data_IF_494257455705
#
_entry.id   IF_494257455705
#
_cell.length_a   1.000
_cell.length_b   1.000
_cell.length_c   1.000
_cell.angle_alpha   90.00
_cell.angle_beta   90.00
_cell.angle_gamma   90.00
#
_symmetry.space_group_name_H-M   'P 1'
#
loop_
_entity.id
_entity.type
_entity.pdbx_description
1 polymer ?
#
# COMPACT_ATOMS: atom_id res chain seq x y z
N UNK A 1 38.75 -28.76 -16.15
CA UNK A 1 38.88 -27.25 -16.87
C UNK A 1 38.63 -26.31 -15.24
N UNK A 2 39.25 -25.17 -14.81
CA UNK A 2 39.56 -24.73 -13.71
C UNK A 2 38.41 -23.63 -13.16
N UNK A 3 37.92 -23.91 -12.18
CA UNK A 3 37.45 -22.53 -11.36
C UNK A 3 36.47 -21.37 -12.20
N UNK A 4 35.10 -21.62 -11.61
CA UNK A 4 34.66 -20.25 -11.33
C UNK A 4 33.67 -20.83 -9.85
N UNK A 5 34.20 -20.51 -8.28
CA UNK A 5 34.16 -19.73 -7.88
C UNK A 5 32.71 -19.38 -7.12
N UNK A 6 32.52 -20.21 -5.95
CA UNK A 6 31.56 -19.91 -5.01
C UNK A 6 31.04 -18.19 -5.46
N UNK A 7 30.01 -17.68 -5.59
CA UNK A 7 29.44 -16.55 -5.23
C UNK A 7 28.51 -16.97 -3.99
N UNK A 8 28.86 -17.08 -3.27
CA UNK A 8 28.01 -16.90 -1.80
C UNK A 8 27.19 -15.24 -2.48
N UNK A 9 25.74 -15.95 -2.78
CA UNK A 9 24.92 -14.73 -2.40
C UNK A 9 24.16 -15.17 -0.93
N UNK A 10 24.85 -14.79 -0.68
CA UNK A 10 23.68 -14.53 0.92
C UNK A 10 22.96 -12.53 0.98
N UNK A 11 22.03 -13.15 0.01
CA UNK A 11 20.32 -12.20 -0.29
C UNK A 11 20.69 -12.22 1.30
N UNK A 12 20.28 -11.64 2.06
CA UNK A 12 19.76 -11.20 2.89
C UNK A 12 18.77 -10.99 3.07
N UNK A 13 17.66 -11.76 3.32
CA UNK A 13 15.85 -11.74 3.22
C UNK A 13 15.96 -10.43 3.87
N UNK A 14 15.72 -9.29 2.88
CA UNK A 14 14.53 -7.95 3.55
C UNK A 14 13.08 -8.67 3.03
N UNK A 15 12.85 -9.76 4.21
CA UNK A 15 12.04 -8.93 4.97
C UNK A 15 11.43 -7.36 4.63
N UNK A 16 10.55 -7.42 3.87
CA UNK A 16 9.72 -6.10 4.10
C UNK A 16 9.04 -6.28 6.07
N UNK A 17 10.25 -5.83 6.34
CA UNK A 17 9.79 -5.83 8.13
C UNK A 17 9.17 -4.45 7.69
N UNK A 18 8.13 -4.98 8.42
CA UNK A 18 7.46 -3.99 8.81
C UNK A 18 7.98 -2.92 9.85
N UNK A 19 8.78 -2.08 9.93
CA UNK A 19 9.24 -1.13 10.28
C UNK A 19 8.17 -0.68 11.27
N UNK A 20 8.11 -1.26 12.34
CA UNK A 20 7.71 -0.87 13.43
C UNK A 20 8.18 -0.11 13.81
N UNK A 21 8.35 1.32 13.51
CA UNK A 21 8.13 2.55 13.79
C UNK A 21 7.86 2.17 15.79
N UNK A 22 7.78 1.95 16.13
CA UNK A 22 7.59 2.61 17.75
C UNK A 22 6.40 3.60 17.73
N UNK A 23 5.05 3.71 17.33
CA UNK A 23 4.42 4.12 18.29
C UNK A 23 4.52 3.58 19.51
N UNK A 24 4.97 4.71 20.20
CA UNK A 24 4.86 4.25 21.34
C UNK A 24 3.54 4.26 21.65
N UNK A 25 3.29 3.27 22.54
CA UNK A 25 2.27 2.82 23.12
C UNK A 25 1.64 3.77 24.22
N UNK A 26 1.49 4.91 23.96
CA UNK A 26 1.37 5.86 24.98
C UNK A 26 -0.39 5.52 25.44
N UNK A 27 0.46 5.14 26.57
CA UNK A 27 -0.90 4.86 27.71
C UNK A 27 -1.99 5.75 27.55
N UNK A 28 -3.54 5.48 27.54
CA UNK A 28 -4.45 5.94 27.48
C UNK A 28 -4.53 7.65 28.14
N UNK A 29 -4.47 8.61 27.64
CA UNK A 29 -4.28 9.64 28.80
C UNK A 29 -5.77 9.94 28.49
N UNK A 30 -6.40 9.37 29.90
CA UNK A 30 -8.14 10.37 30.12
C UNK A 30 -8.58 11.41 31.26
N UNK A 31 -7.24 12.52 30.76
CA UNK A 31 -8.04 14.11 30.95
C UNK A 31 -7.63 14.61 30.15
N UNK A 32 -8.77 15.59 29.68
CA UNK A 32 -8.76 16.69 28.82
C UNK A 32 -7.57 18.09 29.85
N UNK A 33 -6.10 18.50 28.97
CA UNK A 33 -5.50 19.15 29.47
C UNK A 33 -6.48 20.58 29.29
N UNK A 34 -6.12 21.42 30.77
CA UNK A 34 -7.01 22.57 30.54
C UNK A 34 -6.11 24.09 29.94
N UNK A 35 -5.82 23.41 28.89
CA UNK A 35 -4.40 24.37 28.24
C UNK A 35 -5.87 25.43 27.83
N UNK A 36 -5.49 27.00 27.51
CA UNK A 36 -5.87 28.20 27.65
C UNK A 36 -6.17 27.98 25.64
N UNK A 37 -4.91 27.19 25.04
CA UNK A 37 -4.91 27.54 23.37
C UNK A 37 -5.43 26.16 23.25
N UNK A 38 -6.27 26.09 21.98
CA UNK A 38 -6.47 25.31 21.37
C UNK A 38 -5.61 24.62 20.76
N UNK A 39 -5.47 22.99 21.13
CA UNK A 39 -4.70 22.23 21.00
C UNK A 39 -5.22 20.84 20.30
N UNK A 40 -4.65 20.59 19.06
CA UNK A 40 -5.09 19.23 18.62
C UNK A 40 -3.44 17.99 18.26
N UNK A 41 -4.33 16.97 18.60
CA UNK A 41 -3.28 15.77 18.31
C UNK A 41 -3.86 14.37 17.15
N UNK A 42 -2.65 14.27 16.44
CA UNK A 42 -2.64 13.30 15.52
C UNK A 42 -2.20 12.04 15.81
N UNK A 43 -2.75 10.70 15.68
CA UNK A 43 -2.36 9.26 15.72
C UNK A 43 -3.10 8.96 14.22
N UNK A 44 -1.85 8.62 13.65
CA UNK A 44 -1.93 7.32 12.23
C UNK A 44 -1.91 6.14 12.79
N UNK A 45 -2.25 5.55 12.13
CA UNK A 45 -2.90 4.43 11.78
C UNK A 45 -3.38 3.23 10.38
N UNK A 46 -1.73 2.21 10.56
CA UNK A 46 -1.97 1.40 8.97
C UNK A 46 -3.79 1.13 8.61
N UNK A 47 -3.79 1.24 7.24
CA UNK A 47 -5.08 0.78 6.66
C UNK A 47 -5.55 -0.50 6.79
N UNK A 48 -6.93 -0.91 7.23
CA UNK A 48 -6.71 -2.48 7.08
C UNK A 48 -7.82 -2.75 5.81
N UNK A 49 -8.33 -3.67 5.36
CA UNK A 49 -8.92 -4.22 4.50
C UNK A 49 -10.45 -3.53 4.65
N UNK A 50 -11.20 -3.36 3.92
CA UNK A 50 -11.35 -3.07 2.32
C UNK A 50 -10.34 -1.97 2.01
N UNK A 51 -9.84 -1.14 2.81
CA UNK A 51 -9.15 0.25 2.30
C UNK A 51 -7.55 -0.45 2.08
N UNK A 52 -6.91 0.53 0.81
CA UNK A 52 -6.00 0.07 0.47
C UNK A 52 -5.11 0.51 1.22
N UNK A 53 -3.89 -1.28 1.90
CA UNK A 53 -3.11 -0.47 2.53
C UNK A 53 -1.59 -0.16 2.02
N UNK A 54 -1.72 0.08 0.67
CA UNK A 54 -0.83 0.89 -0.21
C UNK A 54 -0.60 2.54 -0.14
N UNK A 55 -2.12 3.13 -0.28
CA UNK A 55 -2.56 4.31 -0.27
C UNK A 55 -3.34 4.86 0.53
N UNK A 56 -4.24 4.39 1.09
CA UNK A 56 -4.95 5.03 2.23
C UNK A 56 -5.09 5.02 3.97
N UNK A 57 -4.76 5.73 4.39
CA UNK A 57 -4.22 5.99 6.12
C UNK A 57 -5.51 6.48 7.08
N UNK A 58 -5.67 5.63 7.87
CA UNK A 58 -6.50 6.60 8.93
C UNK A 58 -6.23 7.10 9.98
N UNK A 59 -6.41 8.56 10.36
CA UNK A 59 -5.52 9.34 11.10
C UNK A 59 -7.23 10.02 12.53
N UNK A 60 -6.72 9.20 13.74
CA UNK A 60 -7.24 9.61 14.52
C UNK A 60 -7.15 11.51 15.18
N UNK A 61 -7.85 11.84 15.03
CA UNK A 61 -7.89 13.45 15.94
C UNK A 61 -7.99 13.41 17.18
N UNK A 62 -7.80 13.48 18.12
CA UNK A 62 -7.88 14.22 19.47
C UNK A 62 -7.88 16.10 19.62
N UNK A 63 -8.75 16.49 20.48
CA UNK A 63 -9.19 17.92 20.97
C UNK A 63 -8.82 18.16 21.89
N UNK A 64 -8.60 19.07 22.92
CA UNK A 64 -8.19 19.66 24.06
C UNK A 64 -9.94 20.67 24.53
N UNK A 65 -9.92 21.14 25.31
CA UNK A 65 -11.84 21.81 25.69
C UNK A 65 -11.48 23.61 24.93
N UNK A 66 -10.44 23.27 24.66
CA UNK A 66 -9.81 24.45 24.22
C UNK A 66 -10.90 25.01 22.24
N UNK A 67 -10.37 23.94 21.69
CA UNK A 67 -10.87 23.93 20.20
C UNK A 67 -12.59 24.16 20.36
N UNK A 68 -12.86 25.02 19.51
CA UNK A 68 -14.00 25.12 19.08
C UNK A 68 -14.32 24.46 17.38
N UNK A 69 -13.23 24.87 16.96
CA UNK A 69 -13.59 24.19 15.34
C UNK A 69 -12.13 23.39 15.10
N UNK A 70 -12.69 22.51 14.31
CA UNK A 70 -10.70 21.97 13.37
C UNK A 70 -11.05 21.71 11.82
N UNK A 71 -10.34 21.47 11.17
CA UNK A 71 -9.99 21.66 10.18
C UNK A 71 -8.86 20.59 9.59
N UNK A 72 -8.88 19.60 8.54
CA UNK A 72 -7.77 18.86 7.90
C UNK A 72 -7.42 19.16 6.47
N UNK A 73 -6.53 18.93 6.38
CA UNK A 73 -6.10 19.19 4.79
C UNK A 73 -5.24 17.81 4.39
N UNK A 74 -4.74 16.80 3.15
CA UNK A 74 -4.24 16.39 3.35
C UNK A 74 -3.77 16.55 1.68
N UNK A 75 -2.33 17.00 1.66
CA UNK A 75 -1.74 16.85 0.42
C UNK A 75 -0.89 16.69 0.04
N UNK A 76 -0.05 16.52 -1.02
CA UNK A 76 1.18 16.36 -1.67
C UNK A 76 2.15 17.46 -0.77
N UNK A 77 3.39 16.69 -0.32
CA UNK A 77 4.57 17.65 -0.11
C UNK A 77 4.92 18.24 -0.92
N UNK A 78 5.23 18.02 -1.97
CA UNK A 78 5.41 19.26 -2.91
C UNK A 78 4.62 20.21 -3.39
N UNK A 79 3.24 19.87 -3.39
CA UNK A 79 2.14 20.89 -3.35
C UNK A 79 2.10 21.91 -2.40
N UNK A 80 2.40 21.46 -0.90
CA UNK A 80 2.89 22.28 0.07
C UNK A 80 3.63 22.71 0.21
N UNK A 81 5.00 22.67 -0.08
CA UNK A 81 6.30 22.96 -0.27
C UNK A 81 6.30 24.00 -1.37
N UNK A 82 5.61 23.81 -2.60
CA UNK A 82 5.64 24.69 -3.45
C UNK A 82 4.62 26.27 -3.05
N UNK A 83 3.61 26.01 -2.41
CA UNK A 83 2.77 27.40 -1.77
C UNK A 83 3.98 28.01 -1.43
N UNK A 84 5.23 27.79 -0.15
CA UNK A 84 5.56 28.81 0.64
C UNK A 84 5.25 29.37 1.38
N UNK A 85 4.15 28.74 2.20
CA UNK A 85 3.19 29.96 2.96
C UNK A 85 4.07 29.83 4.39
N UNK A 86 4.28 31.17 5.10
CA UNK A 86 4.71 30.59 6.70
C UNK A 86 3.56 29.86 7.38
N UNK A 87 4.62 29.16 8.56
CA UNK A 87 3.16 28.57 9.02
C UNK A 87 1.76 28.98 9.51
N UNK A 88 1.82 30.08 9.93
CA UNK A 88 0.48 30.87 10.18
C UNK A 88 -0.29 31.08 9.16
N UNK A 89 -0.03 31.79 8.42
CA UNK A 89 -0.46 31.86 6.54
C UNK A 89 -0.88 30.36 6.31
N UNK A 90 -0.23 29.06 6.11
CA UNK A 90 -0.74 27.90 5.98
C UNK A 90 -1.30 27.58 7.13
N UNK A 91 -1.59 27.83 7.87
CA UNK A 91 -2.85 27.13 9.10
C UNK A 91 -4.31 27.91 8.68
N UNK A 92 -4.35 29.19 8.18
CA UNK A 92 -5.28 29.77 7.52
C UNK A 92 -5.76 29.37 6.04
N UNK A 93 -4.77 28.99 5.44
CA UNK A 93 -4.53 28.30 4.13
C UNK A 93 -5.65 26.58 4.61
N UNK A 94 -5.18 26.15 5.18
CA UNK A 94 -5.81 24.46 5.74
C UNK A 94 -7.28 25.18 6.60
N UNK A 95 -7.47 26.02 7.24
CA UNK A 95 -9.01 26.67 7.83
C UNK A 95 -10.08 26.41 6.11
N UNK A 96 -9.14 27.35 5.17
CA UNK A 96 -10.10 28.01 4.28
C UNK A 96 -9.89 27.15 3.11
N UNK A 97 -9.30 26.28 3.16
CA UNK A 97 -9.44 25.01 1.73
C UNK A 97 -9.34 23.51 2.63
N UNK A 98 -9.45 23.38 3.48
CA UNK A 98 -9.33 22.05 3.73
C UNK A 98 -10.85 21.60 4.50
N UNK A 99 -11.09 20.32 5.09
CA UNK A 99 -12.00 19.83 5.69
C UNK A 99 -12.17 20.06 6.68
N UNK A 100 -13.83 20.57 7.36
CA UNK A 100 -14.20 20.94 8.64
C UNK A 100 -13.85 19.31 9.20
N UNK A 101 -14.05 19.37 10.40
CA UNK A 101 -14.20 18.01 11.25
C UNK A 101 -14.85 18.17 11.99
N UNK A 102 -16.04 17.49 11.60
CA UNK A 102 -17.07 17.15 12.18
C UNK A 102 -17.12 16.22 13.56
N UNK A 103 -17.91 16.97 14.56
CA UNK A 103 -18.03 15.90 16.56
C UNK A 103 -16.67 15.57 17.07
N UNK A 104 -15.69 16.26 16.43
CA UNK A 104 -14.39 16.64 17.22
C UNK A 104 -14.81 17.34 18.18
N UNK A 105 -14.11 17.10 19.55
CA UNK A 105 -14.36 17.75 21.29
C UNK A 105 -13.70 16.86 22.24
N UNK A 106 -13.27 17.11 23.00
CA UNK A 106 -12.61 17.57 24.18
C UNK A 106 -13.01 16.06 24.88
N UNK A 107 -12.18 14.81 25.47
CA UNK A 107 -12.47 13.61 25.37
C UNK A 107 -13.64 12.67 23.88
N UNK A 108 -13.99 13.42 23.20
CA UNK A 108 -14.54 12.69 22.10
C UNK A 108 -13.81 12.74 20.71
N UNK A 109 -12.42 12.00 20.50
CA UNK A 109 -12.09 12.62 19.45
C UNK A 109 -11.79 11.57 18.18
N UNK A 110 -11.90 11.94 16.64
CA UNK A 110 -12.31 11.08 15.54
C UNK A 110 -11.79 10.60 14.34
N UNK A 111 -11.96 9.71 14.06
CA UNK A 111 -11.08 9.00 12.94
C UNK A 111 -11.46 9.27 11.73
N UNK A 112 -10.42 10.07 10.92
CA UNK A 112 -10.41 10.25 9.06
C UNK A 112 -10.10 9.24 8.94
N UNK A 113 -10.84 9.30 7.64
CA UNK A 113 -10.40 7.83 6.56
C UNK A 113 -10.13 8.71 5.12
N UNK A 114 -8.48 8.41 4.99
CA UNK A 114 -8.16 9.28 3.49
C UNK A 114 -7.58 8.36 2.66
N UNK A 115 -8.22 8.48 1.75
CA UNK A 115 -7.89 7.17 0.21
C UNK A 115 -6.89 8.10 -1.14
N UNK A 116 -6.46 7.13 -1.08
CA UNK A 116 -5.83 7.44 -2.26
C UNK A 116 -4.48 8.49 -2.64
N UNK A 117 -3.85 8.52 -1.62
CA UNK A 117 -2.63 8.94 -1.54
C UNK A 117 -1.08 8.43 -2.38
N UNK A 118 -1.03 8.67 -3.46
CA UNK A 118 -0.11 8.13 -4.58
C UNK A 118 1.35 9.16 -3.63
N UNK A 119 2.43 8.58 -3.34
CA UNK A 119 3.86 9.43 -2.95
C UNK A 119 3.23 9.52 -1.44
N UNK A 120 4.57 11.12 -1.73
CA UNK A 120 4.38 11.74 -0.37
C UNK A 120 3.52 12.91 -0.01
N UNK A 121 2.86 12.47 1.03
CA UNK A 121 1.38 13.22 1.66
C UNK A 121 1.75 13.83 2.91
N UNK A 122 1.24 15.46 3.22
CA UNK A 122 0.80 16.07 4.63
C UNK A 122 -0.09 16.22 4.58
N UNK A 123 -0.38 15.12 5.98
CA UNK A 123 -1.75 15.77 6.61
C UNK A 123 -1.79 16.98 7.68
N UNK A 124 -2.14 18.06 7.61
CA UNK A 124 -2.18 18.84 8.54
C UNK A 124 -3.54 19.09 9.25
N UNK A 125 -3.79 18.93 10.57
CA UNK A 125 -4.88 19.19 11.32
C UNK A 125 -4.42 20.89 11.85
N UNK A 126 -5.68 21.35 12.27
CA UNK A 126 -5.90 22.82 12.38
C UNK A 126 -6.79 23.01 13.60
N UNK A 127 -6.49 23.29 14.54
CA UNK A 127 -7.36 23.71 16.00
C UNK A 127 -7.63 25.36 15.69
N UNK A 128 -9.04 25.67 16.18
CA UNK A 128 -9.34 27.17 16.02
C UNK A 128 -9.68 27.33 17.57
N UNK A 129 -9.58 28.15 17.95
CA UNK A 129 -10.24 28.94 18.91
C UNK A 129 -10.29 31.07 18.94
N UNK A 130 -11.50 31.32 18.59
CA UNK A 130 -11.50 32.59 17.70
C UNK A 130 -10.85 32.84 17.18
N UNK A 131 -9.79 33.69 17.17
CA UNK A 131 -8.32 34.17 16.32
C UNK A 131 -6.89 32.91 16.27
N UNK A 132 -7.11 32.79 17.59
CA UNK A 132 -5.70 31.67 17.90
C UNK A 132 -6.14 30.03 16.95
N UNK A 133 -4.57 29.74 16.57
CA UNK A 133 -5.02 28.26 15.86
C UNK A 133 -3.55 27.26 16.38
N UNK A 134 -3.90 26.20 16.21
CA UNK A 134 -2.79 25.15 16.52
C UNK A 134 -2.99 24.05 15.58
N UNK A 135 -2.02 24.30 14.52
CA UNK A 135 -1.50 23.52 13.70
C UNK A 135 -0.63 22.34 13.94
N UNK A 136 -1.03 20.91 13.77
CA UNK A 136 -0.38 19.66 13.78
C UNK A 136 0.08 18.98 12.57
N UNK A 137 0.87 18.13 12.38
CA UNK A 137 1.54 17.37 11.17
C UNK A 137 1.56 15.99 11.60
N UNK A 138 0.94 15.46 10.15
CA UNK A 138 1.77 13.97 9.86
C UNK A 138 1.83 13.61 8.64
N UNK A 139 2.92 12.80 8.29
CA UNK A 139 3.10 12.50 7.02
C UNK A 139 2.93 11.12 6.67
N UNK A 140 2.29 10.77 5.76
CA UNK A 140 2.03 9.89 4.79
C UNK A 140 3.05 9.06 3.47
N UNK A 141 3.53 8.62 3.29
CA UNK A 141 3.83 7.61 1.67
C UNK A 141 2.79 6.51 1.61
N UNK A 142 2.18 6.74 0.09
CA UNK A 142 1.91 5.56 -0.07
C UNK A 142 2.69 5.46 -1.15
N UNK A 143 2.31 3.82 -2.07
CA UNK A 143 3.13 3.55 -3.11
C UNK A 143 2.39 4.63 -4.33
N UNK A 144 3.52 5.17 -5.00
CA UNK A 144 3.31 5.69 -6.11
C UNK A 144 3.46 4.92 -7.70
N UNK A 145 1.65 4.01 -7.79
CA UNK A 145 1.30 3.82 -8.94
C UNK A 145 1.13 4.09 -10.03
N UNK A 146 1.19 3.44 -11.19
CA UNK A 146 1.40 4.24 -12.39
C UNK A 146 0.94 2.85 -13.58
N UNK A 147 0.37 3.49 -14.26
CA UNK A 147 -0.37 2.37 -15.40
C UNK A 147 0.51 2.27 -16.29
N UNK A 148 0.99 0.82 -16.90
CA UNK A 148 1.27 0.38 -17.66
C UNK A 148 0.33 0.07 -19.15
N UNK A 149 -0.63 -0.74 -18.95
CA UNK A 149 -1.22 -1.55 -19.80
C UNK A 149 -2.66 -2.11 -19.01
N UNK A 150 -3.79 -1.58 -19.71
CA UNK A 150 -4.82 -2.67 -19.43
C UNK A 150 -4.91 -4.00 -20.27
N UNK A 151 -5.85 -5.12 -19.58
CA UNK A 151 -5.69 -6.47 -20.47
C UNK A 151 -6.59 -7.04 -19.80
N UNK A 152 -6.61 -9.04 -20.45
CA UNK A 152 -6.95 -9.60 -19.85
C UNK A 152 -6.34 -10.55 -18.63
N UNK A 153 -6.48 -10.55 -17.55
CA UNK A 153 -6.02 -11.64 -16.44
C UNK A 153 -6.83 -12.66 -16.29
N UNK A 154 -6.10 -13.78 -16.85
CA UNK A 154 -6.54 -15.72 -16.80
C UNK A 154 -5.87 -15.99 -15.40
N UNK A 155 -7.10 -16.76 -14.43
CA UNK A 155 -5.80 -17.54 -13.66
C UNK A 155 -6.32 -19.08 -14.18
N UNK A 156 -5.30 -19.69 -13.70
CA UNK A 156 -4.77 -21.16 -13.62
C UNK A 156 -5.86 -22.19 -12.78
N UNK A 157 -6.37 -21.17 -12.07
CA UNK A 157 -7.14 -22.04 -11.14
C UNK A 157 -8.78 -21.32 -10.32
N UNK A 158 -9.22 -21.04 -11.25
CA UNK A 158 -10.17 -20.04 -11.14
C UNK A 158 -11.05 -20.81 -10.05
N UNK A 159 -11.20 -21.98 -9.79
CA UNK A 159 -11.74 -22.71 -8.19
C UNK A 159 -11.21 -22.44 -6.99
N UNK A 160 -9.83 -22.37 -7.06
CA UNK A 160 -9.21 -21.42 -5.96
C UNK A 160 -9.80 -19.98 -5.13
N UNK A 161 -9.50 -19.28 -6.29
CA UNK A 161 -10.07 -17.95 -6.02
C UNK A 161 -11.37 -17.41 -6.28
N UNK A 162 -12.22 -18.40 -7.27
CA UNK A 162 -13.70 -18.10 -6.95
C UNK A 162 -13.55 -16.65 -7.95
N UNK A 163 -12.83 -17.03 -8.93
CA UNK A 163 -12.63 -15.37 -9.86
C UNK A 163 -12.46 -16.19 -11.57
N UNK A 164 -13.60 -15.42 -12.71
CA UNK A 164 -13.50 -15.90 -13.76
C UNK A 164 -12.20 -15.04 -14.38
N UNK A 165 -11.98 -15.20 -15.33
CA UNK A 165 -10.74 -13.91 -16.08
C UNK A 165 -11.55 -12.65 -16.15
N UNK A 166 -10.90 -12.25 -15.92
CA UNK A 166 -11.49 -10.60 -15.55
C UNK A 166 -10.72 -9.78 -16.21
N UNK A 167 -11.04 -8.02 -16.81
CA UNK A 167 -9.86 -7.10 -16.94
C UNK A 167 -9.42 -6.65 -16.17
N UNK A 168 -8.13 -6.26 -15.98
CA UNK A 168 -7.29 -5.87 -15.13
C UNK A 168 -6.64 -4.67 -15.58
N UNK A 169 -5.58 -3.88 -14.46
CA UNK A 169 -4.73 -3.29 -15.31
C UNK A 169 -3.12 -3.43 -14.70
N UNK A 170 -2.27 -3.84 -15.44
CA UNK A 170 -0.60 -3.61 -15.20
C UNK A 170 -0.65 -2.13 -14.71
N UNK A 171 0.30 -2.45 -13.02
CA UNK A 171 0.56 -1.09 -13.40
C UNK A 171 2.46 -1.39 -12.28
N UNK A 172 3.02 -0.32 -12.41
CA UNK A 172 4.25 0.14 -11.67
C UNK A 172 4.80 0.70 -10.73
N UNK A 173 5.46 0.51 -9.82
CA UNK A 173 5.52 1.63 -8.82
C UNK A 173 6.73 2.49 -8.89
N UNK A 174 5.96 3.55 -9.08
CA UNK A 174 7.05 4.85 -9.52
C UNK A 174 8.21 5.01 -8.31
N UNK A 175 7.96 5.28 -7.23
CA UNK A 175 8.58 4.89 -6.24
C UNK A 175 9.16 3.59 -5.51
N UNK A 176 9.22 2.84 -5.94
CA UNK A 176 9.86 1.55 -5.37
C UNK A 176 10.32 0.56 -6.78
N UNK A 177 11.66 0.49 -6.90
CA UNK A 177 11.95 0.30 -7.82
C UNK A 177 11.85 -1.21 -8.37
N UNK A 178 11.44 -1.46 -9.59
CA UNK A 178 11.50 -3.21 -9.33
C UNK A 178 9.75 -4.09 -8.87
N UNK A 179 9.00 -3.35 -8.94
CA UNK A 179 7.95 -3.32 -8.18
C UNK A 179 6.36 -2.96 -8.88
N UNK A 180 5.91 -4.50 -9.16
CA UNK A 180 4.75 -3.98 -10.32
C UNK A 180 2.96 -4.78 -9.70
N UNK A 181 2.34 -4.46 -10.07
CA UNK A 181 1.01 -4.94 -9.56
C UNK A 181 0.13 -5.34 -10.71
N UNK A 182 -0.51 -6.43 -10.39
CA UNK A 182 -2.24 -6.65 -11.55
C UNK A 182 -3.04 -6.26 -10.60
N UNK A 183 -3.42 -5.17 -10.71
CA UNK A 183 -3.95 -4.21 -10.00
C UNK A 183 -5.84 -4.40 -9.45
N UNK A 184 -5.99 -4.75 -8.29
CA UNK A 184 -7.01 -5.46 -7.96
C UNK A 184 -8.06 -6.41 -8.43
N UNK A 185 -6.78 -7.02 -8.79
CA UNK A 185 -7.19 -8.61 -9.95
C UNK A 185 -8.00 -9.68 -8.95
N UNK A 186 -8.10 -9.49 -7.75
CA UNK A 186 -8.25 -10.50 -6.83
C UNK A 186 -9.69 -9.82 -6.12
N UNK A 187 -10.29 -8.56 -6.00
CA UNK A 187 -10.90 -8.08 -5.49
C UNK A 187 -10.61 -6.54 -5.28
N UNK A 188 -11.56 -5.71 -4.79
CA UNK A 188 -10.97 -4.22 -4.15
C UNK A 188 -10.01 -4.29 -2.97
N UNK A 189 -8.39 -3.65 -3.16
CA UNK A 189 -7.38 -4.12 -2.19
C UNK A 189 -6.86 -5.49 -2.42
N UNK A 190 -7.10 -5.73 -3.41
CA UNK A 190 -5.91 -7.39 -3.16
C UNK A 190 -5.91 -7.27 -4.80
N UNK A 191 -4.46 -6.88 -4.97
CA UNK A 191 -4.22 -6.98 -5.85
C UNK A 191 -2.77 -8.47 -6.17
N UNK A 192 -2.58 -8.69 -7.38
CA UNK A 192 -0.91 -9.48 -7.84
C UNK A 192 0.20 -8.43 -7.18
N UNK A 193 0.78 -8.75 -6.65
CA UNK A 193 2.38 -7.84 -6.58
C UNK A 193 3.21 -8.74 -6.61
N UNK A 194 4.07 -7.85 -7.81
CA UNK A 194 5.31 -8.93 -8.13
C UNK A 194 6.21 -8.22 -8.36
N UNK A 195 7.57 -8.54 -8.45
CA UNK A 195 9.42 -7.70 -8.42
C UNK A 195 9.79 -8.44 -9.86
N UNK A 196 10.38 -7.68 -10.20
CA UNK A 196 11.71 -7.48 -11.46
C UNK A 196 12.33 -8.49 -10.76
N UNK A 197 13.73 -9.41 -11.24
CA UNK A 197 14.83 -9.57 -10.65
C UNK A 197 16.28 -8.89 -11.28
N UNK A 198 16.09 -7.96 -12.56
CA UNK A 198 17.26 -7.65 -13.43
C UNK A 198 17.50 -8.45 -14.06
N UNK A 199 16.91 -9.81 -14.14
CA UNK A 199 17.57 -11.07 -14.97
C UNK A 199 16.85 -10.65 -16.62
N UNK A 200 17.07 -10.46 -17.27
CA UNK A 200 16.49 -10.12 -18.84
C UNK A 200 16.59 -11.46 -19.85
N UNK A 201 15.89 -11.71 -20.55
CA UNK A 201 16.06 -12.79 -21.58
C UNK A 201 15.28 -12.33 -23.41
N UNK A 202 15.76 -12.50 -24.17
CA UNK A 202 14.53 -12.56 -25.18
C UNK A 202 14.38 -13.63 -25.75
N UNK A 203 13.27 -14.35 -26.31
CA UNK A 203 12.27 -15.29 -27.44
C UNK A 203 11.48 -14.86 -28.72
N UNK A 204 10.77 -16.24 -28.69
CA UNK A 204 9.70 -15.40 -29.92
C UNK A 204 8.82 -14.92 -29.91
N UNK A 205 8.48 -14.55 -28.42
CA UNK A 205 7.47 -13.26 -28.49
C UNK A 205 7.57 -12.24 -27.64
N UNK A 206 9.26 -11.84 -27.41
CA UNK A 206 10.20 -10.09 -27.25
C UNK A 206 11.18 -10.46 -26.17
N UNK A 207 11.60 -9.44 -25.63
CA UNK A 207 11.83 -9.27 -24.51
C UNK A 207 11.24 -9.00 -23.40
N UNK A 208 11.67 -10.15 -22.53
CA UNK A 208 11.37 -9.88 -21.08
C UNK A 208 11.97 -9.87 -20.02
N UNK A 209 11.79 -9.57 -19.31
CA UNK A 209 12.31 -9.73 -17.91
C UNK A 209 12.43 -10.84 -16.67
N UNK A 210 12.64 -11.85 -15.74
CA UNK A 210 11.50 -12.56 -15.00
C UNK A 210 11.47 -12.00 -13.93
N UNK A 211 10.72 -12.36 -13.47
CA UNK A 211 9.88 -11.96 -12.42
C UNK A 211 9.61 -12.52 -11.13
N UNK A 212 9.44 -12.43 -9.85
CA UNK A 212 9.17 -13.00 -8.73
C UNK A 212 7.14 -12.77 -8.09
N UNK A 213 6.61 -13.79 -7.81
CA UNK A 213 5.50 -13.55 -6.84
C UNK A 213 5.59 -14.07 -5.50
N UNK A 214 6.05 -12.99 -4.45
CA UNK A 214 6.14 -13.50 -2.76
C UNK A 214 4.63 -14.18 -2.30
N UNK A 215 4.96 -14.72 -1.58
CA UNK A 215 3.18 -15.75 -0.59
C UNK A 215 2.56 -14.16 -0.49
N UNK A 216 1.07 -13.90 -0.89
CA UNK A 216 0.80 -12.91 -0.34
C UNK A 216 -0.89 -13.56 -0.20
N UNK A 217 -1.67 -12.75 0.51
CA UNK A 217 -3.12 -13.21 0.52
C UNK A 217 -3.94 -12.25 -0.74
N UNK A 218 -5.30 -13.20 -0.89
CA UNK A 218 -6.16 -12.86 -1.88
C UNK A 218 -7.17 -12.07 -1.57
N UNK A 219 -7.53 -12.32 -0.08
CA UNK A 219 -9.12 -11.96 -0.12
C UNK A 219 -9.89 -12.78 0.08
N UNK A 220 -9.50 -14.01 -0.46
CA UNK A 220 -10.80 -15.16 -0.47
C UNK A 220 -10.43 -16.12 0.45
N UNK A 221 -11.99 -17.15 0.61
CA UNK A 221 -11.64 -17.99 1.64
C UNK A 221 -12.38 -18.97 1.01
N UNK A 222 -11.55 -20.59 1.25
CA UNK A 222 -11.89 -22.12 0.98
C UNK A 222 -12.07 -22.75 1.47
N UNK A 223 -13.44 -22.91 1.55
CA UNK A 223 -14.49 -23.59 2.40
C UNK A 223 -14.21 -23.33 4.01
N UNK A 224 -14.29 -24.50 4.97
CA UNK A 224 -13.65 -24.21 5.94
C UNK A 224 -12.20 -24.36 6.06
N UNK A 225 -11.21 -24.28 5.06
CA UNK A 225 -9.88 -24.61 5.40
C UNK A 225 -9.29 -22.88 5.27
N UNK A 226 -9.79 -22.54 5.32
CA UNK A 226 -9.15 -20.92 5.74
C UNK A 226 -9.06 -19.54 4.17
N UNK A 227 -8.05 -19.22 4.87
CA UNK A 227 -7.93 -17.69 3.35
C UNK A 227 -6.93 -17.96 2.66
N UNK A 228 -7.30 -17.94 1.24
CA UNK A 228 -6.51 -18.22 0.06
C UNK A 228 -5.22 -17.27 0.08
N UNK A 229 -3.83 -18.02 -0.02
CA UNK A 229 -2.85 -17.10 -0.66
C UNK A 229 -2.38 -17.81 -2.04
N UNK A 230 -1.46 -16.80 -2.69
CA UNK A 230 -0.99 -16.95 -3.67
C UNK A 230 0.40 -16.98 -3.98
N UNK A 231 1.30 -17.79 -4.51
CA UNK A 231 2.93 -17.51 -4.52
C UNK A 231 3.42 -18.48 -5.70
N UNK A 232 4.49 -17.72 -6.25
CA UNK A 232 5.02 -18.36 -7.37
C UNK A 232 5.77 -19.92 -6.98
N UNK A 233 6.03 -20.67 -8.18
CA UNK A 233 6.32 -22.18 -7.68
C UNK A 233 7.80 -22.05 -7.24
N UNK A 234 8.50 -21.39 -7.40
CA UNK A 234 10.22 -20.96 -7.30
C UNK A 234 9.95 -20.75 -5.55
N UNK A 235 9.12 -19.91 -4.94
CA UNK A 235 8.55 -19.61 -3.62
C UNK A 235 8.07 -20.74 -2.73
N UNK A 236 7.44 -21.87 -3.84
CA UNK A 236 6.60 -22.52 -2.93
C UNK A 236 7.99 -24.00 -2.96
N UNK A 237 8.97 -23.98 -3.94
CA UNK A 237 9.71 -24.72 -3.76
C UNK A 237 10.81 -24.89 -3.18
N UNK A 238 11.18 -23.49 -2.79
CA UNK A 238 12.52 -23.11 -2.34
C UNK A 238 13.58 -23.75 -3.61
N UNK A 239 13.62 -23.22 -4.50
CA UNK A 239 14.35 -23.13 -5.58
C UNK A 239 14.06 -22.78 -6.74
N UNK A 240 15.31 -22.28 -7.28
CA UNK A 240 14.92 -21.25 -8.82
C UNK A 240 14.93 -22.22 -10.24
N UNK A 241 14.70 -23.63 -9.84
CA UNK A 241 14.67 -24.62 -11.09
C UNK A 241 13.34 -24.62 -11.68
N UNK A 242 12.29 -23.74 -10.80
CA UNK A 242 10.58 -23.53 -10.63
C UNK A 242 10.23 -22.20 -11.07
N UNK A 243 11.43 -21.28 -11.53
CA UNK A 243 11.42 -19.81 -11.39
C UNK A 243 10.72 -19.79 -13.33
N UNK A 244 9.78 -19.83 -13.81
CA UNK A 244 8.93 -19.55 -14.85
C UNK A 244 7.85 -18.41 -14.57
N UNK A 245 8.68 -17.20 -14.65
CA UNK A 245 7.34 -16.04 -14.25
C UNK A 245 8.04 -15.35 -15.33
N UNK A 246 7.58 -14.34 -16.13
CA UNK A 246 8.38 -13.58 -16.79
C UNK A 246 7.08 -12.21 -17.39
N UNK A 247 7.71 -11.08 -17.22
CA UNK A 247 7.21 -9.89 -17.96
C UNK A 247 7.95 -9.13 -19.27
N UNK A 248 7.07 -9.29 -20.04
CA UNK A 248 7.22 -8.54 -21.41
C UNK A 248 7.62 -7.43 -21.58
N UNK A 249 8.58 -6.57 -22.58
CA UNK A 249 7.96 -5.15 -23.05
C UNK A 249 6.53 -4.38 -23.53
N UNK A 250 5.96 -5.62 -23.90
CA UNK A 250 4.63 -5.53 -24.15
C UNK A 250 3.76 -5.00 -23.65
N UNK A 251 3.98 -5.59 -22.20
CA UNK A 251 3.07 -6.01 -20.94
C UNK A 251 2.64 -7.21 -20.92
N UNK A 252 2.76 -7.96 -21.92
CA UNK A 252 2.19 -9.47 -21.50
C UNK A 252 3.28 -10.25 -20.29
N UNK A 253 2.26 -10.48 -19.20
CA UNK A 253 3.15 -11.68 -18.19
C UNK A 253 2.31 -12.95 -18.27
N UNK A 254 3.03 -13.89 -17.45
CA UNK A 254 2.87 -15.02 -17.06
C UNK A 254 3.28 -15.16 -15.79
N UNK A 255 2.62 -15.87 -15.18
CA UNK A 255 2.82 -16.48 -13.46
C UNK A 255 2.87 -17.49 -13.04
N UNK A 256 3.97 -18.77 -13.20
CA UNK A 256 3.48 -20.15 -12.66
C UNK A 256 3.28 -20.19 -11.21
N UNK A 257 2.08 -19.85 -10.85
CA UNK A 257 2.02 -20.06 -9.27
C UNK A 257 0.77 -20.77 -8.42
N UNK A 258 1.42 -21.00 -7.58
CA UNK A 258 0.16 -21.82 -6.53
C UNK A 258 -0.35 -21.13 -5.72
N UNK A 259 -1.98 -21.69 -5.89
CA UNK A 259 -2.76 -21.40 -4.54
C UNK A 259 -2.64 -22.20 -3.42
N UNK A 260 -2.73 -21.64 -2.55
CA UNK A 260 -2.80 -22.63 -1.11
C UNK A 260 -3.56 -22.10 -0.10
N UNK A 261 -3.69 -23.21 1.05
CA UNK A 261 -4.43 -22.29 2.43
C UNK A 261 -3.18 -22.94 3.30
N UNK A 262 -3.61 -22.62 4.59
CA UNK A 262 -2.87 -22.98 5.70
C UNK A 262 -2.33 -24.99 5.77
N UNK A 263 -3.33 -25.21 5.64
CA UNK A 263 -4.41 -26.84 4.86
C UNK A 263 -3.26 -27.59 3.68
N UNK A 264 -3.09 -26.78 2.65
CA UNK A 264 -2.38 -27.08 1.87
C UNK A 264 -2.72 -26.25 0.48
N UNK A 265 -1.96 -26.92 -0.21
CA UNK A 265 -2.19 -27.02 -2.08
C UNK A 265 -3.69 -26.93 -2.10
N UNK A 266 -3.99 -25.98 -3.41
CA UNK A 266 -5.39 -26.40 -3.95
C UNK A 266 -4.86 -26.06 -5.19
N UNK A 267 -4.03 -26.43 -5.75
CA UNK A 267 -3.43 -26.69 -6.90
C UNK A 267 -2.50 -25.33 -7.22
N UNK A 268 -1.40 -25.23 -8.61
CA UNK A 268 -1.02 -24.86 -9.36
C UNK A 268 -1.21 -24.34 -10.99
N UNK A 269 -0.46 -23.55 -11.42
CA UNK A 269 -0.16 -23.45 -12.82
C UNK A 269 -0.47 -22.06 -13.59
N UNK A 270 -0.51 -21.73 -14.66
CA UNK A 270 0.33 -20.91 -15.02
C UNK A 270 -1.10 -19.55 -15.04
N UNK A 271 -1.31 -18.53 -14.32
CA UNK A 271 -1.93 -17.31 -14.71
C UNK A 271 -1.18 -16.60 -15.50
N UNK A 272 -1.97 -15.79 -16.25
CA UNK A 272 -2.00 -14.82 -17.68
C UNK A 272 -2.03 -13.42 -17.32
N UNK A 273 -1.33 -12.18 -17.57
CA UNK A 273 -2.10 -11.41 -18.50
C UNK A 273 -1.86 -10.71 -19.85
N UNK A 274 -2.77 -10.50 -20.56
CA UNK A 274 -2.40 -10.42 -21.95
C UNK A 274 -2.86 -8.86 -22.24
N UNK A 275 -2.01 -7.99 -22.46
CA UNK A 275 -2.38 -6.41 -22.67
C UNK A 275 -3.25 -6.14 -24.18
N UNK A 276 -4.32 -5.56 -24.13
CA UNK A 276 -5.12 -5.03 -25.14
C UNK A 276 -4.42 -4.19 -25.99
#
# INVERSE_FOLDING_TARGET
MNKMKKYLYNIMFAFVGILALTACKDERGTEPGTDSNPVVTIYQYDAQLPLSTDNDCVVRVAANSSVESAYYLAEKADDKAARNLAPDAYADYVVSNGTKIDNLSAGNPVDLTLTGMMGDYVITVVGVKGSTKYATETSFKGLDWRDIATGTYTFAKPAATGQTSTTATLQYCANVDGLYRIKDVFGAGYSLKFTGTGMKGTDKTGNYEVVRVAAQPIGKTYGNYGDVSVRDLATWQNTDDYLDNAMYDDGYCYFWVQYFVSAGSLGYGYDKFVPE
#
